data_IF_849796335654
#
_entry.id   IF_849796335654
#
_cell.length_a   1.000
_cell.length_b   1.000
_cell.length_c   1.000
_cell.angle_alpha   90.00
_cell.angle_beta   90.00
_cell.angle_gamma   90.00
#
_symmetry.space_group_name_H-M   'P 1'
#
loop_
_entity.id
_entity.type
_entity.pdbx_description
1 polymer ?
#
# COMPACT_ATOMS: atom_id res chain seq x y z
N UNK A 1 -34.04 16.67 -20.12
CA UNK A 1 -32.98 17.01 -19.31
C UNK A 1 -31.93 15.50 -20.16
N UNK A 2 -30.65 16.35 -20.20
CA UNK A 2 -29.77 15.34 -21.04
C UNK A 2 -29.52 14.49 -19.93
N UNK A 3 -29.27 12.80 -20.42
CA UNK A 3 -29.24 11.69 -20.00
C UNK A 3 -27.25 11.61 -19.78
N UNK A 4 -26.64 11.49 -18.77
CA UNK A 4 -25.57 11.95 -18.57
C UNK A 4 -24.91 10.15 -19.17
N UNK A 5 -24.05 10.50 -19.80
CA UNK A 5 -23.12 9.21 -20.51
C UNK A 5 -22.87 8.17 -18.90
N UNK A 6 -22.58 7.12 -18.97
CA UNK A 6 -22.12 6.20 -18.14
C UNK A 6 -20.63 6.46 -17.86
N UNK A 7 -20.31 6.77 -18.37
CA UNK A 7 -18.47 7.62 -18.39
C UNK A 7 -18.64 8.52 -17.37
N UNK A 8 -19.80 9.35 -17.64
CA UNK A 8 -19.78 10.67 -16.76
C UNK A 8 -20.36 10.13 -15.39
N UNK A 9 -21.03 9.38 -15.47
CA UNK A 9 -21.62 9.02 -14.12
C UNK A 9 -20.79 8.06 -13.45
N UNK A 10 -19.80 7.45 -14.15
CA UNK A 10 -18.58 7.14 -13.26
C UNK A 10 -17.62 7.86 -12.52
N UNK A 11 -17.16 9.14 -13.36
CA UNK A 11 -16.53 10.23 -13.12
C UNK A 11 -16.87 10.42 -11.65
N UNK A 12 -18.58 10.60 -11.85
CA UNK A 12 -18.88 11.37 -10.09
C UNK A 12 -19.26 10.56 -9.45
N UNK A 13 -19.28 8.95 -9.52
CA UNK A 13 -19.36 8.35 -8.15
C UNK A 13 -17.63 7.94 -7.75
N UNK A 14 -16.61 7.92 -8.73
CA UNK A 14 -15.08 7.97 -8.35
C UNK A 14 -15.24 9.20 -7.60
N UNK A 15 -15.83 10.63 -7.76
CA UNK A 15 -15.28 11.70 -7.30
C UNK A 15 -16.26 11.88 -5.99
N UNK A 16 -17.26 11.42 -5.59
CA UNK A 16 -18.29 11.40 -4.68
C UNK A 16 -17.61 10.50 -3.14
N UNK A 17 -16.99 9.41 -4.01
CA UNK A 17 -16.55 7.99 -2.93
C UNK A 17 -15.19 8.71 -2.15
N UNK A 18 -13.99 9.41 -3.03
CA UNK A 18 -13.32 9.73 -2.31
C UNK A 18 -12.32 8.51 -1.55
N UNK A 19 -12.61 7.48 -1.73
CA UNK A 19 -11.95 6.16 -1.54
C UNK A 19 -11.96 5.32 -2.68
N UNK A 20 -10.89 4.41 -2.77
CA UNK A 20 -10.98 3.49 -3.85
C UNK A 20 -11.96 2.46 -4.56
N UNK A 21 -12.54 2.24 -5.43
CA UNK A 21 -14.18 1.56 -5.50
C UNK A 21 -13.13 -0.05 -6.61
N UNK A 22 -13.71 -1.00 -5.75
CA UNK A 22 -13.29 -2.20 -6.37
C UNK A 22 -14.40 -2.47 -8.16
N UNK A 23 -14.03 -2.77 -8.79
CA UNK A 23 -14.47 -2.94 -10.45
C UNK A 23 -15.98 -3.81 -9.91
N UNK A 24 -16.06 -4.64 -9.06
CA UNK A 24 -17.74 -5.21 -8.55
C UNK A 24 -18.66 -4.52 -7.86
N UNK A 25 -18.02 -3.11 -6.99
CA UNK A 25 -18.84 -2.69 -6.30
C UNK A 25 -19.09 -1.41 -7.67
N UNK A 26 -18.69 -1.07 -8.62
CA UNK A 26 -18.85 0.06 -9.91
C UNK A 26 -19.55 -0.80 -10.67
N UNK A 27 -19.67 -1.66 -11.00
CA UNK A 27 -20.76 -3.10 -11.65
C UNK A 27 -21.93 -3.16 -11.06
N UNK A 28 -22.22 -2.84 -9.67
CA UNK A 28 -23.00 -3.32 -8.85
C UNK A 28 -24.01 -1.77 -8.81
N UNK A 29 -23.44 -0.32 -8.79
CA UNK A 29 -23.66 0.59 -8.57
C UNK A 29 -24.57 1.10 -10.06
N UNK A 30 -23.74 0.97 -11.17
CA UNK A 30 -24.06 1.47 -12.11
C UNK A 30 -24.84 0.51 -13.18
N UNK A 31 -24.91 -0.66 -12.62
CA UNK A 31 -26.11 -1.86 -13.26
C UNK A 31 -25.64 -2.05 -13.93
N UNK A 32 -24.03 -2.40 -14.61
CA UNK A 32 -23.77 -2.76 -15.75
C UNK A 32 -22.31 -3.85 -15.24
N UNK A 33 -22.22 -5.03 -16.35
CA UNK A 33 -21.37 -6.08 -16.34
C UNK A 33 -19.92 -5.32 -15.96
N UNK A 34 -18.95 -6.02 -15.16
CA UNK A 34 -17.67 -5.64 -14.95
C UNK A 34 -16.82 -5.43 -16.29
N UNK A 35 -16.85 -5.90 -17.45
CA UNK A 35 -16.04 -5.64 -18.21
C UNK A 35 -16.37 -4.54 -18.72
N UNK A 36 -17.38 -3.95 -18.89
CA UNK A 36 -17.99 -2.98 -19.71
C UNK A 36 -17.84 -1.66 -18.43
N UNK A 37 -17.34 -1.95 -17.64
CA UNK A 37 -16.80 -0.79 -16.39
C UNK A 37 -15.24 -0.50 -16.81
N UNK A 38 -14.72 -1.81 -17.04
CA UNK A 38 -13.44 -1.46 -17.34
C UNK A 38 -13.16 -1.05 -18.89
N UNK A 39 -13.89 -1.03 -19.93
CA UNK A 39 -13.99 -0.25 -20.91
C UNK A 39 -13.81 1.42 -20.31
N UNK A 40 -14.75 1.28 -19.65
CA UNK A 40 -15.23 3.04 -18.92
C UNK A 40 -14.44 3.50 -18.21
N UNK A 41 -13.76 2.85 -17.56
CA UNK A 41 -12.53 3.02 -16.31
C UNK A 41 -11.65 3.67 -17.99
N UNK A 42 -10.83 2.58 -18.40
CA UNK A 42 -10.15 2.72 -19.50
C UNK A 42 -10.17 4.33 -20.45
N UNK A 43 -11.78 4.36 -20.92
CA UNK A 43 -11.72 5.57 -21.49
C UNK A 43 -12.43 6.70 -20.53
N UNK A 44 -12.40 6.58 -19.40
CA UNK A 44 -12.27 7.90 -18.43
C UNK A 44 -10.92 8.30 -18.31
N UNK A 45 -9.54 7.36 -18.20
CA UNK A 45 -8.58 7.61 -17.66
C UNK A 45 -7.97 8.40 -18.90
N UNK A 46 -8.23 7.99 -20.07
CA UNK A 46 -7.59 8.68 -21.67
C UNK A 46 -8.30 9.93 -22.26
N UNK A 47 -9.84 10.42 -21.42
CA UNK A 47 -10.43 11.18 -21.72
C UNK A 47 -9.32 12.41 -20.20
N UNK A 48 -9.51 12.16 -19.39
CA UNK A 48 -8.71 13.02 -18.64
C UNK A 48 -7.53 13.62 -18.64
N UNK A 49 -6.62 12.09 -19.90
CA UNK A 49 -5.45 12.88 -20.06
C UNK A 49 -5.47 14.06 -21.09
N UNK A 50 -6.31 13.17 -21.80
CA UNK A 50 -6.37 14.43 -23.24
C UNK A 50 -6.90 15.98 -23.20
N UNK A 51 -7.65 15.98 -22.02
CA UNK A 51 -8.74 17.35 -21.88
C UNK A 51 -7.41 17.70 -20.60
N UNK A 52 -5.81 17.33 -20.28
CA UNK A 52 -4.70 18.08 -19.68
C UNK A 52 -5.75 18.07 -18.14
N UNK A 53 -6.49 17.40 -17.85
CA UNK A 53 -6.99 16.98 -16.65
C UNK A 53 -6.24 17.68 -15.37
N UNK A 54 -6.31 17.98 -14.43
CA UNK A 54 -6.01 18.45 -12.69
C UNK A 54 -5.88 17.48 -12.08
N UNK A 55 -7.03 16.53 -12.22
CA UNK A 55 -7.41 15.04 -11.47
C UNK A 55 -6.93 13.97 -12.49
N UNK A 56 -6.64 12.39 -11.91
CA UNK A 56 -6.14 11.71 -12.82
C UNK A 56 -6.94 9.96 -11.89
N UNK A 57 -7.25 9.47 -13.18
CA UNK A 57 -7.82 8.02 -12.49
C UNK A 57 -6.69 7.18 -11.78
N UNK A 58 -6.62 6.78 -10.40
CA UNK A 58 -5.31 5.67 -10.40
C UNK A 58 -6.36 4.61 -9.22
N UNK A 59 -5.34 3.38 -9.92
CA UNK A 59 -5.56 1.93 -9.07
C UNK A 59 -5.34 2.09 -7.44
N UNK A 60 -5.59 1.68 -6.65
CA UNK A 60 -4.75 1.12 -5.55
C UNK A 60 -6.01 0.39 -4.77
N UNK A 61 -5.16 0.09 -3.70
CA UNK A 61 -6.03 -0.69 -2.61
C UNK A 61 -6.71 -1.70 -3.41
N UNK A 62 -6.94 -2.10 -4.37
CA UNK A 62 -7.53 -3.07 -5.44
C UNK A 62 -8.69 -2.52 -5.99
N UNK A 63 -9.07 -1.34 -5.92
CA UNK A 63 -9.96 -0.57 -6.38
C UNK A 63 -9.77 0.61 -7.22
N UNK A 64 -10.18 1.72 -7.86
CA UNK A 64 -10.07 2.55 -8.42
C UNK A 64 -10.82 3.88 -7.59
N UNK A 65 -10.07 4.88 -7.89
CA UNK A 65 -10.47 6.52 -6.93
C UNK A 65 -9.58 7.73 -8.12
N UNK A 66 -10.60 8.60 -7.70
CA UNK A 66 -9.60 10.12 -8.39
C UNK A 66 -8.96 10.35 -7.23
N UNK A 67 -8.14 10.72 -8.32
CA UNK A 67 -6.53 11.86 -7.43
C UNK A 67 -6.19 12.82 -7.96
N UNK A 68 -5.64 14.10 -7.32
CA UNK A 68 -5.09 15.25 -7.98
C UNK A 68 -4.06 14.74 -8.66
N UNK A 69 -4.02 15.12 -10.11
CA UNK A 69 -2.46 15.24 -10.88
C UNK A 69 -1.20 15.77 -10.16
N UNK A 70 0.19 14.64 -10.17
CA UNK A 70 1.34 15.27 -9.77
C UNK A 70 1.48 16.29 -9.58
N UNK A 71 1.51 16.77 -11.07
CA UNK A 71 1.54 18.06 -11.44
C UNK A 71 1.50 19.44 -10.68
N UNK A 72 -0.51 19.05 -9.97
CA UNK A 72 -0.71 19.95 -9.30
C UNK A 72 -0.68 20.23 -8.44
N UNK A 73 0.37 19.47 -7.50
CA UNK A 73 0.84 18.95 -6.19
C UNK A 73 1.37 20.30 -5.11
N UNK A 74 2.03 20.72 -5.71
CA UNK A 74 2.55 22.40 -4.97
C UNK A 74 1.87 23.59 -4.77
N UNK A 75 0.47 23.08 -6.25
CA UNK A 75 -0.86 24.46 -5.83
C UNK A 75 -1.79 23.68 -4.82
N UNK A 76 -1.88 21.97 -5.15
CA UNK A 76 -3.06 21.87 -3.48
C UNK A 76 -2.45 21.57 -2.75
N UNK A 77 -1.34 21.71 -2.43
CA UNK A 77 -0.45 21.49 -1.00
C UNK A 77 -1.03 22.84 -0.05
N UNK A 78 -0.83 23.86 -0.95
CA UNK A 78 -0.97 25.19 -0.34
C UNK A 78 -2.78 25.44 0.38
N UNK A 79 -3.45 24.48 -0.29
CA UNK A 79 -4.85 24.30 0.38
C UNK A 79 -4.93 23.87 2.30
N UNK A 80 -3.94 23.15 1.92
CA UNK A 80 -3.63 22.74 3.74
C UNK A 80 -3.17 23.48 4.72
N UNK A 81 -3.57 24.55 5.54
CA UNK A 81 -2.89 24.65 6.66
C UNK A 81 -2.79 23.47 7.55
N UNK A 82 -3.36 21.89 7.15
CA UNK A 82 -3.21 21.18 7.94
C UNK A 82 -1.77 20.21 7.96
N UNK A 83 -1.24 20.51 8.99
CA UNK A 83 0.35 19.97 9.43
C UNK A 83 -0.12 18.41 9.35
N UNK A 84 0.24 17.43 7.65
CA UNK A 84 -0.31 16.69 7.67
C UNK A 84 1.07 15.81 8.22
N UNK A 85 0.61 14.75 9.32
CA UNK A 85 1.60 14.11 9.85
C UNK A 85 2.77 13.43 9.22
N UNK A 86 3.91 14.07 9.23
CA UNK A 86 5.25 13.38 8.44
C UNK A 86 5.54 12.24 9.40
N UNK A 87 5.67 10.91 8.82
CA UNK A 87 6.75 10.20 9.90
C UNK A 87 7.68 10.06 9.96
N UNK A 88 8.40 10.19 11.62
CA UNK A 88 9.66 9.96 11.60
C UNK A 88 10.42 8.81 11.08
N UNK A 89 11.76 9.27 10.59
CA UNK A 89 12.55 8.22 10.01
C UNK A 89 12.42 7.23 10.74
N UNK A 90 12.53 6.78 12.25
CA UNK A 90 12.01 6.30 12.95
C UNK A 90 11.08 5.32 12.62
N UNK A 91 9.68 5.97 12.71
CA UNK A 91 8.51 5.31 12.37
C UNK A 91 9.03 4.75 10.66
N UNK A 92 9.07 5.71 10.05
CA UNK A 92 9.31 5.07 8.25
C UNK A 92 10.15 3.61 8.38
N UNK A 93 11.13 3.65 9.28
CA UNK A 93 12.26 2.60 9.21
C UNK A 93 11.06 1.15 9.14
N UNK A 94 10.53 1.43 10.88
CA UNK A 94 9.68 0.50 11.08
C UNK A 94 8.35 -0.35 10.29
N UNK A 95 7.86 1.09 9.32
CA UNK A 95 6.74 0.98 8.38
C UNK A 95 7.29 -0.01 7.43
N UNK A 96 8.89 0.05 6.72
CA UNK A 96 9.33 -0.77 5.55
C UNK A 96 9.50 -1.93 6.30
N UNK A 97 10.35 -2.78 7.22
CA UNK A 97 10.13 -3.51 7.73
C UNK A 97 8.92 -3.99 7.76
N UNK A 98 8.05 -3.83 8.68
CA UNK A 98 6.62 -4.35 8.40
C UNK A 98 6.07 -5.04 7.17
N UNK A 99 6.54 -3.88 6.13
CA UNK A 99 5.68 -4.19 4.84
C UNK A 99 6.03 -5.29 3.99
N UNK A 100 7.89 -5.27 4.52
CA UNK A 100 8.38 -6.25 3.39
C UNK A 100 8.65 -7.89 4.45
N UNK A 101 8.49 -7.26 5.54
CA UNK A 101 8.13 -9.00 6.65
C UNK A 101 7.25 -9.39 7.14
N UNK A 102 6.21 -9.00 6.89
CA UNK A 102 4.86 -9.42 7.61
C UNK A 102 4.68 -10.62 7.18
N UNK A 103 3.60 -11.44 7.94
CA UNK A 103 3.03 -11.03 9.12
C UNK A 103 4.58 -11.25 10.20
N UNK A 104 4.69 -10.01 11.14
CA UNK A 104 6.18 -9.81 12.00
C UNK A 104 5.99 -9.60 13.08
N UNK A 105 6.26 -10.01 14.16
CA UNK A 105 6.33 -9.29 15.94
C UNK A 105 6.92 -8.20 16.10
N UNK A 106 6.73 -7.64 16.88
CA UNK A 106 7.71 -6.08 17.16
C UNK A 106 9.10 -6.92 17.84
N UNK A 107 9.36 -8.03 18.69
CA UNK A 107 10.52 -8.62 19.28
C UNK A 107 11.76 -8.55 17.21
N UNK A 108 10.51 -9.12 15.97
CA UNK A 108 11.39 -9.35 15.14
C UNK A 108 12.11 -7.93 14.38
N UNK A 109 10.60 -7.29 14.64
CA UNK A 109 11.26 -5.84 14.22
C UNK A 109 12.43 -4.81 15.20
N UNK A 110 12.35 -5.11 16.46
CA UNK A 110 13.60 -4.89 16.91
C UNK A 110 14.56 -5.19 16.97
N UNK A 111 14.81 -6.68 16.88
CA UNK A 111 16.23 -7.58 16.19
C UNK A 111 16.63 -6.64 15.23
N UNK A 112 15.91 -6.74 13.88
CA UNK A 112 15.99 -6.30 12.88
C UNK A 112 16.91 -4.68 12.66
N UNK A 113 15.95 -4.11 13.71
CA UNK A 113 16.24 -2.51 13.52
C UNK A 113 17.48 -2.51 14.76
N UNK A 114 17.75 -3.32 15.56
CA UNK A 114 19.18 -2.87 16.56
C UNK A 114 18.34 -1.81 17.93
N UNK A 115 16.93 -1.24 17.65
CA UNK A 115 16.57 -0.22 18.98
C UNK A 115 15.46 -0.38 18.82
N UNK A 116 14.81 -0.08 20.20
CA UNK A 116 13.69 0.07 20.57
C UNK A 116 12.62 0.37 19.02
N UNK A 117 11.45 -0.10 19.11
CA UNK A 117 10.57 0.09 18.20
C UNK A 117 8.86 0.42 18.79
N UNK A 118 8.88 0.27 19.90
CA UNK A 118 7.39 0.76 20.80
C UNK A 118 6.68 1.52 20.73
N UNK A 119 7.46 2.71 20.17
CA UNK A 119 6.57 3.92 20.29
C UNK A 119 6.32 4.06 18.48
N UNK A 120 7.14 3.65 17.56
CA UNK A 120 6.86 3.41 16.07
C UNK A 120 5.60 2.63 15.96
N UNK A 121 6.00 1.89 15.99
CA UNK A 121 4.70 0.70 16.33
C UNK A 121 3.38 1.53 16.86
N UNK A 122 3.40 1.81 17.74
CA UNK A 122 2.22 2.80 18.54
C UNK A 122 1.94 3.42 17.59
N UNK A 123 2.64 4.63 17.06
CA UNK A 123 2.68 5.50 16.18
C UNK A 123 1.64 4.80 14.61
N UNK A 124 2.38 4.12 14.13
CA UNK A 124 1.53 3.58 13.02
C UNK A 124 0.55 2.66 13.03
N UNK A 125 0.16 1.82 14.34
CA UNK A 125 -1.12 1.64 14.57
C UNK A 125 -2.13 2.90 15.01
N UNK A 126 -1.98 4.02 15.49
CA UNK A 126 -2.94 4.95 15.44
C UNK A 126 -3.00 5.73 14.34
N UNK A 127 -1.88 5.83 13.18
CA UNK A 127 -2.30 6.26 11.13
C UNK A 127 -3.23 5.05 10.85
N UNK A 128 -3.46 3.96 11.42
CA UNK A 128 -4.02 3.31 10.89
C UNK A 128 -3.02 2.29 9.60
N UNK A 129 -1.75 2.85 9.80
CA UNK A 129 -1.00 2.12 8.78
C UNK A 129 -0.14 0.72 8.58
N UNK A 130 -0.96 0.23 9.81
CA UNK A 130 -0.29 -1.15 10.56
C UNK A 130 -1.30 -1.59 11.32
N UNK A 131 -1.91 -3.02 11.38
CA UNK A 131 -2.87 -3.72 12.32
C UNK A 131 -2.17 -4.82 12.76
N UNK A 132 -2.95 -5.17 13.70
CA UNK A 132 -2.51 -6.85 14.17
C UNK A 132 -3.22 -7.44 13.48
N UNK A 133 -2.30 -8.65 12.89
CA UNK A 133 -2.85 -9.76 11.79
C UNK A 133 -3.24 -10.77 12.61
N UNK A 134 -2.78 -11.48 13.73
CA UNK A 134 -3.09 -12.09 14.75
C UNK A 134 -1.91 -12.64 16.09
N UNK A 135 -1.35 -13.74 16.08
CA UNK A 135 -0.38 -14.03 17.23
C UNK A 135 0.24 -15.14 17.06
N UNK A 136 1.40 -15.27 16.74
CA UNK A 136 2.33 -15.94 16.52
C UNK A 136 2.45 -17.41 17.27
N UNK A 137 2.33 -18.62 16.66
CA UNK A 137 1.96 -19.90 17.97
C UNK A 137 4.04 -20.32 18.69
N UNK A 138 4.07 -19.61 19.24
CA UNK A 138 5.47 -19.75 20.03
C UNK A 138 5.22 -19.18 21.68
N UNK A 139 6.17 -19.63 22.39
CA UNK A 139 5.60 -19.45 24.30
C UNK A 139 5.84 -17.49 23.60
N UNK A 140 5.07 -17.29 24.73
CA UNK A 140 4.59 -15.89 24.63
C UNK A 140 3.30 -14.96 23.72
N UNK A 141 3.06 -16.02 22.79
CA UNK A 141 2.61 -15.98 22.03
C UNK A 141 2.16 -14.54 21.26
N UNK A 142 3.68 -13.84 21.19
CA UNK A 142 3.60 -12.37 20.32
C UNK A 142 2.49 -12.15 19.57
N UNK A 143 1.97 -10.62 19.12
CA UNK A 143 1.29 -10.05 18.53
C UNK A 143 2.21 -10.04 17.32
N UNK A 144 1.15 -10.11 16.08
CA UNK A 144 1.78 -10.22 14.69
C UNK A 144 1.22 -8.79 13.79
N UNK A 145 1.71 -8.04 13.31
CA UNK A 145 1.81 -7.35 12.59
C UNK A 145 2.13 -6.90 11.02
N UNK A 146 0.74 -6.43 10.46
CA UNK A 146 1.01 -6.26 9.03
C UNK A 146 0.63 -4.67 8.45
N UNK A 147 0.70 -4.73 7.15
CA UNK A 147 0.11 -3.56 6.58
C UNK A 147 -1.85 -3.40 6.36
N UNK A 148 -2.07 -2.08 6.32
CA UNK A 148 -3.78 -1.63 5.96
C UNK A 148 -3.74 -1.51 4.50
N UNK A 149 -4.93 -1.66 4.06
CA UNK A 149 -5.80 -1.04 2.90
C UNK A 149 -5.22 0.55 2.90
N UNK A 150 -5.11 1.37 4.29
CA UNK A 150 -4.37 3.00 4.16
C UNK A 150 -3.14 2.96 3.69
N UNK A 151 -2.44 1.59 3.97
CA UNK A 151 -1.48 1.47 4.15
C UNK A 151 -1.13 1.63 2.16
N UNK A 152 -1.84 0.93 1.50
CA UNK A 152 -1.49 0.69 0.22
C UNK A 152 -2.25 1.71 -0.81
N UNK A 153 -2.83 2.69 -0.15
CA UNK A 153 -3.51 3.73 -0.24
C UNK A 153 -2.77 4.85 -0.53
N UNK A 154 -2.01 5.17 0.69
CA UNK A 154 -1.06 6.41 0.93
C UNK A 154 0.31 5.91 0.39
N UNK A 155 0.66 4.57 0.09
CA UNK A 155 1.80 4.20 -1.11
C UNK A 155 1.41 4.55 -2.00
N UNK A 156 0.26 4.11 -2.77
CA UNK A 156 -0.43 4.12 -3.66
C UNK A 156 -0.30 2.83 -4.84
N UNK A 157 -0.17 1.70 -3.82
CA UNK A 157 -0.08 0.21 -4.70
C UNK A 157 -1.40 0.12 -4.65
N UNK A 158 -1.64 -0.96 -5.53
CA UNK A 158 -2.99 -1.62 -5.60
C UNK A 158 -2.63 -3.22 -4.62
N UNK A 159 -1.30 -3.29 -4.37
CA UNK A 159 -1.33 -4.68 -3.63
C UNK A 159 0.05 -4.56 -3.13
N UNK A 160 0.10 -5.35 -2.04
CA UNK A 160 1.15 -5.31 -1.30
C UNK A 160 2.96 -6.00 -2.36
N UNK A 161 2.04 -7.21 -3.55
CA UNK A 161 3.19 -7.32 -4.07
C UNK A 161 4.10 -6.35 -5.27
N UNK A 162 2.86 -5.17 -5.47
CA UNK A 162 3.91 -4.25 -6.22
C UNK A 162 4.82 -3.06 -5.44
N UNK A 163 5.25 -3.93 -4.36
CA UNK A 163 6.40 -3.37 -3.72
C UNK A 163 7.85 -3.36 -4.02
N UNK A 164 7.99 -2.32 -4.58
CA UNK A 164 10.03 -2.16 -5.15
C UNK A 164 10.32 -3.21 -4.82
N UNK A 165 11.03 -3.90 -5.57
CA UNK A 165 11.90 -5.13 -4.79
C UNK A 165 13.18 -4.41 -4.48
N UNK A 166 13.44 -5.36 -3.39
CA UNK A 166 15.09 -4.83 -2.50
C UNK A 166 16.16 -4.35 -3.39
N UNK A 167 17.05 -3.43 -3.75
CA UNK A 167 18.16 -3.28 -4.75
C UNK A 167 19.29 -4.60 -4.03
N UNK A 168 20.20 -4.60 -4.58
CA UNK A 168 21.09 -5.45 -3.95
C UNK A 168 21.91 -5.13 -3.44
N UNK A 169 22.33 -5.37 -2.06
CA UNK A 169 23.06 -4.67 -1.14
C UNK A 169 24.52 -3.82 -1.61
N UNK A 170 24.88 -4.84 -2.67
CA UNK A 170 26.08 -4.20 -3.47
C UNK A 170 25.94 -2.88 -4.30
N UNK A 171 24.77 -3.03 -4.56
CA UNK A 171 24.36 -1.35 -5.48
C UNK A 171 24.15 -0.26 -4.49
N UNK A 172 24.11 -0.30 -2.96
CA UNK A 172 24.05 0.37 -1.84
C UNK A 172 25.36 1.08 -1.18
N UNK A 173 26.27 -0.01 -1.21
CA UNK A 173 27.46 0.47 -0.29
C UNK A 173 28.15 1.78 -0.59
N UNK A 174 27.68 2.29 -1.49
CA UNK A 174 28.01 3.77 -1.72
C UNK A 174 27.59 5.06 -0.85
N UNK A 175 26.13 4.20 -0.59
CA UNK A 175 24.85 5.30 -0.78
C UNK A 175 24.47 5.28 0.72
N UNK A 176 24.71 3.86 1.58
CA UNK A 176 24.49 3.96 2.74
C UNK A 176 25.62 3.60 3.78
N UNK A 177 24.79 3.94 5.22
CA UNK A 177 26.02 3.57 6.07
C UNK A 177 26.01 2.27 6.38
N UNK A 178 26.78 1.73 7.43
CA UNK A 178 26.51 0.79 7.74
C UNK A 178 25.62 0.13 8.89
N UNK A 179 25.15 0.62 8.91
CA UNK A 179 23.90 0.35 10.07
C UNK A 179 22.63 -0.03 9.18
N UNK A 180 22.44 0.94 7.74
CA UNK A 180 21.97 0.92 6.77
C UNK A 180 21.35 -0.32 5.83
N UNK A 181 22.68 -0.36 5.61
CA UNK A 181 23.43 -1.68 4.81
C UNK A 181 23.08 -2.82 5.67
N UNK A 182 23.24 -2.89 6.80
CA UNK A 182 22.60 -4.39 7.70
C UNK A 182 21.51 -4.62 7.59
N UNK A 183 20.65 -3.67 8.06
CA UNK A 183 19.22 -3.72 8.00
C UNK A 183 19.04 -3.81 6.41
N UNK A 184 19.72 -3.37 6.01
CA UNK A 184 19.26 -4.14 4.05
C UNK A 184 18.94 -5.17 3.62
N UNK A 185 20.48 -5.96 4.43
CA UNK A 185 20.82 -7.27 4.36
C UNK A 185 19.71 -8.11 4.73
N UNK A 186 19.44 -7.67 6.14
CA UNK A 186 18.84 -8.70 6.87
C UNK A 186 17.13 -8.75 6.31
N UNK A 187 16.47 -7.67 5.58
CA UNK A 187 15.72 -7.42 4.86
C UNK A 187 15.31 -8.49 3.67
N UNK A 188 16.85 -8.56 3.04
CA UNK A 188 17.05 -9.70 1.94
C UNK A 188 16.92 -11.07 2.28
N UNK A 189 17.73 -11.35 3.22
CA UNK A 189 18.05 -12.33 3.76
C UNK A 189 16.41 -13.63 4.15
N UNK A 190 15.65 -12.80 4.93
CA UNK A 190 14.73 -13.34 5.48
C UNK A 190 12.97 -13.34 4.28
N UNK A 191 13.30 -12.69 3.08
CA UNK A 191 12.23 -13.04 1.76
C UNK A 191 12.69 -14.57 1.10
N UNK A 192 13.65 -15.15 1.07
CA UNK A 192 13.81 -16.31 1.13
C UNK A 192 13.06 -17.53 1.14
N UNK A 193 13.36 -17.30 2.81
CA UNK A 193 12.08 -18.78 3.20
C UNK A 193 10.54 -18.64 3.29
N UNK A 194 9.68 -18.01 2.39
CA UNK A 194 8.63 -17.62 2.07
C UNK A 194 8.01 -18.32 0.82
N UNK A 195 8.99 -19.28 -0.02
CA UNK A 195 9.11 -20.00 -0.84
C UNK A 195 8.85 -21.02 -1.24
N UNK A 196 9.60 -21.59 -0.11
CA UNK A 196 9.62 -23.67 -0.02
C UNK A 196 8.45 -24.01 1.09
N UNK A 197 7.15 -23.79 0.89
CA UNK A 197 6.58 -25.03 1.65
C UNK A 197 5.06 -25.05 0.37
N UNK A 198 5.50 -25.72 -0.32
CA UNK A 198 4.79 -26.79 -1.11
C UNK A 198 4.77 -28.43 -0.58
N UNK A 199 3.04 -28.63 -0.35
CA UNK A 199 3.08 -29.69 0.49
C UNK A 199 3.34 -30.50 -0.71
N UNK A 200 4.16 -31.75 0.50
CA UNK A 200 4.11 -33.17 0.16
C UNK A 200 3.63 -34.24 1.06
N UNK A 201 2.48 -33.89 1.50
CA UNK A 201 2.11 -34.87 2.75
C UNK A 201 1.06 -36.47 1.20
N UNK A 202 2.26 -37.18 1.00
CA UNK A 202 1.50 -38.25 0.57
C UNK A 202 1.07 -38.83 1.77
N UNK A 203 0.03 -39.52 1.76
CA UNK A 203 -0.68 -40.06 2.27
C UNK A 203 0.03 -41.91 1.84
N UNK A 204 0.55 -42.60 2.88
CA UNK A 204 0.58 -43.72 2.48
C UNK A 204 0.02 -44.89 3.75
N UNK A 205 -0.87 -45.59 3.33
CA UNK A 205 -1.61 -46.85 4.80
C UNK A 205 -1.47 -46.65 6.06
#
# INVERSE_FOLDING_TARGET
>A
MESLSQKSILEAILFASGTPLSIQKLAEIIETPEWIVQELLTALESSLRERGSGISLRRSAGGYQLVTHPAAFSAVQKLSDVVRPTLSTAAMETLSIIAYKQPITKQEVEYIRGVRAERSIARLLELELICETGRKQVVGRPILYGTTELFLRAFGLERLEDLPALPAADELKDTLDNDQLRLFEELQTTSVFIGENDGNDAIEE
#
